data_IF_069305085478
#
_entry.id   IF_069305085478
#
_cell.length_a   1.000
_cell.length_b   1.000
_cell.length_c   1.000
_cell.angle_alpha   90.00
_cell.angle_beta   90.00
_cell.angle_gamma   90.00
#
_symmetry.space_group_name_H-M   'P 1'
#
loop_
_entity.id
_entity.type
_entity.pdbx_description
1 polymer ?
#
# COMPACT_ATOMS: atom_id res chain seq x y z
N UNK A 1 -23.25 10.73 2.59
CA UNK A 1 -21.85 10.92 2.96
C UNK A 1 -20.96 10.09 3.45
N UNK A 2 -20.07 9.27 2.56
CA UNK A 2 -19.11 8.44 3.83
C UNK A 2 -18.00 9.38 3.83
N UNK A 3 -18.18 9.43 5.05
CA UNK A 3 -16.47 9.94 6.14
C UNK A 3 -15.69 9.07 5.79
N UNK A 4 -14.20 9.17 5.42
CA UNK A 4 -13.41 8.60 5.32
C UNK A 4 -12.95 8.56 7.02
N UNK A 5 -12.47 7.25 6.91
CA UNK A 5 -11.43 6.71 8.16
C UNK A 5 -9.91 5.65 7.78
N UNK A 6 -9.18 6.81 8.52
CA UNK A 6 -7.64 6.49 7.95
C UNK A 6 -7.24 5.98 9.02
N UNK A 7 -6.68 4.38 8.54
CA UNK A 7 -6.80 3.30 9.49
C UNK A 7 -5.12 3.22 9.69
N UNK A 8 -4.01 3.37 10.86
CA UNK A 8 -2.99 2.52 10.72
C UNK A 8 -2.69 1.32 11.33
N UNK A 9 -2.01 0.18 10.78
CA UNK A 9 -1.81 -1.14 11.70
C UNK A 9 -0.48 -1.08 12.07
N UNK A 10 -0.40 -1.42 13.39
CA UNK A 10 0.36 -1.67 14.63
C UNK A 10 0.91 -2.97 14.49
N UNK A 11 2.42 -3.17 14.45
CA UNK A 11 3.02 -4.67 15.04
C UNK A 11 2.37 -5.28 16.36
N UNK A 12 1.99 -6.89 16.19
CA UNK A 12 2.45 -7.28 17.84
C UNK A 12 3.51 -7.38 18.56
N UNK A 13 3.47 -7.40 19.82
CA UNK A 13 2.22 -7.48 20.64
C UNK A 13 1.71 -6.40 21.20
N UNK A 14 1.74 -4.87 20.52
CA UNK A 14 1.07 -4.04 20.98
C UNK A 14 -0.28 -3.90 19.68
N UNK A 15 -0.28 -5.06 19.14
CA UNK A 15 -2.00 -5.08 18.19
C UNK A 15 -2.67 -3.93 18.44
N UNK A 16 -2.97 -3.15 17.66
CA UNK A 16 -3.62 -1.56 17.55
C UNK A 16 -3.82 -1.03 16.47
N UNK A 17 -4.58 0.04 15.97
CA UNK A 17 -5.17 0.85 15.13
C UNK A 17 -5.39 2.37 15.23
N UNK A 18 -4.50 3.02 14.98
CA UNK A 18 -4.68 4.22 14.42
C UNK A 18 -5.82 4.34 14.14
N UNK A 19 -6.69 4.99 14.21
CA UNK A 19 -7.84 5.48 13.67
C UNK A 19 -8.17 7.02 13.52
N UNK A 20 -8.16 7.68 12.87
CA UNK A 20 -8.20 9.25 12.07
C UNK A 20 -9.66 9.42 11.49
N UNK A 21 -10.82 9.72 12.01
CA UNK A 21 -12.07 10.11 11.34
C UNK A 21 -12.05 11.59 10.74
N UNK A 22 -11.92 11.90 9.45
CA UNK A 22 -11.77 12.85 8.72
C UNK A 22 -12.96 13.96 8.87
N UNK A 23 -14.08 13.59 9.17
CA UNK A 23 -15.33 14.40 10.26
C UNK A 23 -14.60 14.99 11.45
N UNK A 24 -14.40 14.51 12.18
CA UNK A 24 -13.80 14.98 13.40
C UNK A 24 -12.89 15.58 13.49
N UNK A 25 -11.98 15.46 12.61
CA UNK A 25 -10.38 15.68 13.34
C UNK A 25 -9.63 14.97 14.15
N UNK A 26 -10.68 14.04 14.68
CA UNK A 26 -9.66 13.55 15.76
C UNK A 26 -9.29 12.38 15.64
N UNK A 27 -7.63 12.16 15.94
CA UNK A 27 -7.12 10.85 16.18
C UNK A 27 -7.08 10.40 17.35
N UNK A 28 -7.28 8.44 16.96
CA UNK A 28 -7.23 7.97 18.08
C UNK A 28 -7.06 6.34 18.16
N UNK A 29 -6.36 5.74 18.80
CA UNK A 29 -5.67 5.10 19.46
C UNK A 29 -6.96 3.38 19.82
N UNK A 30 -7.40 2.30 19.32
CA UNK A 30 -7.95 1.66 19.51
C UNK A 30 -7.33 -0.03 19.50
N UNK A 31 -7.44 -0.45 20.36
CA UNK A 31 -7.38 -1.84 20.33
C UNK A 31 -8.33 -3.34 20.62
N UNK A 32 -8.05 -3.68 19.26
CA UNK A 32 -9.50 -4.69 19.14
C UNK A 32 -8.97 -6.13 19.86
N UNK A 33 -9.79 -6.98 20.41
CA UNK A 33 -9.47 -8.06 21.07
C UNK A 33 -8.85 -8.72 20.27
N UNK A 34 -8.88 -9.32 18.83
CA UNK A 34 -8.92 -9.67 18.23
C UNK A 34 -7.10 -9.30 17.64
N UNK A 35 -6.48 -8.41 17.83
CA UNK A 35 -5.57 -8.00 17.37
C UNK A 35 -5.46 -6.89 15.77
N UNK A 36 -5.21 -7.38 14.68
CA UNK A 36 -5.02 -6.40 13.63
C UNK A 36 -6.46 -6.05 13.33
N UNK A 37 -6.23 -5.58 12.36
CA UNK A 37 -7.30 -5.28 10.74
C UNK A 37 -8.06 -6.41 10.97
N UNK A 38 -7.07 -7.09 10.13
CA UNK A 38 -7.77 -8.41 9.24
C UNK A 38 -8.85 -9.10 10.54
N UNK A 39 -8.57 -9.50 11.67
CA UNK A 39 -8.74 -10.04 12.69
C UNK A 39 -10.43 -9.16 13.27
N UNK A 40 -9.93 -8.07 13.53
CA UNK A 40 -11.36 -7.50 13.40
C UNK A 40 -12.36 -7.42 12.91
N UNK A 41 -12.18 -7.40 11.21
CA UNK A 41 -12.99 -7.71 10.47
C UNK A 41 -13.47 -8.76 9.75
N UNK A 42 -12.76 -10.10 10.31
CA UNK A 42 -13.20 -11.46 10.30
C UNK A 42 -14.36 -11.26 11.41
N UNK A 43 -13.82 -10.82 13.07
CA UNK A 43 -14.94 -11.09 13.82
C UNK A 43 -15.95 -10.73 13.60
N UNK A 44 -16.04 -9.15 12.96
CA UNK A 44 -17.34 -8.42 13.04
C UNK A 44 -18.05 -9.07 11.99
N UNK A 45 -17.85 -9.66 10.70
CA UNK A 45 -18.37 -10.35 9.86
C UNK A 45 -18.77 -11.80 10.44
N UNK A 46 -18.21 -12.47 11.12
CA UNK A 46 -18.75 -13.62 11.89
C UNK A 46 -20.18 -13.44 12.55
N UNK A 47 -20.34 -12.40 12.97
CA UNK A 47 -21.07 -11.83 14.23
C UNK A 47 -22.55 -10.91 13.68
N UNK A 48 -21.76 -10.36 11.84
CA UNK A 48 -23.02 -9.85 11.11
C UNK A 48 -23.21 -7.81 12.37
N UNK A 49 -21.62 -7.89 12.36
CA UNK A 49 -21.50 -6.61 13.12
C UNK A 49 -20.88 -5.45 12.09
N UNK A 50 -21.50 -4.14 12.13
CA UNK A 50 -20.88 -2.92 11.24
C UNK A 50 -19.08 -2.68 11.65
N UNK A 51 -18.57 -3.37 11.10
CA UNK A 51 -17.05 -3.18 11.59
C UNK A 51 -16.53 -1.65 11.89
N UNK A 52 -17.15 -0.62 10.72
CA UNK A 52 -16.42 0.73 11.51
C UNK A 52 -17.36 1.31 12.75
N UNK A 53 -17.93 0.82 12.71
CA UNK A 53 -19.14 1.37 14.51
C UNK A 53 -18.81 0.50 15.75
N UNK A 54 -18.07 -0.78 15.28
CA UNK A 54 -17.17 -1.52 16.17
C UNK A 54 -15.88 -1.09 16.64
N UNK A 55 -15.35 -0.30 15.64
CA UNK A 55 -14.03 0.23 15.63
C UNK A 55 -14.34 1.42 16.74
N UNK A 56 -15.02 2.11 16.14
CA UNK A 56 -15.30 3.34 17.18
C UNK A 56 -16.15 3.34 18.52
N UNK A 57 -16.64 2.20 18.77
CA UNK A 57 -16.98 2.02 19.86
C UNK A 57 -16.03 1.25 20.92
N UNK A 58 -14.82 0.68 20.32
CA UNK A 58 -13.81 0.02 21.19
C UNK A 58 -13.31 1.55 21.81
N UNK A 59 -12.59 1.20 23.63
CA UNK A 59 -12.10 2.08 24.38
C UNK A 59 -11.07 2.40 23.23
N UNK A 60 -10.97 3.63 23.55
CA UNK A 60 -9.75 4.47 22.75
C UNK A 60 -8.81 5.60 23.77
N UNK A 61 -7.37 5.38 23.30
CA UNK A 61 -6.55 6.16 23.96
C UNK A 61 -5.95 7.53 22.81
N UNK A 62 -6.02 8.54 23.46
CA UNK A 62 -5.11 9.77 22.32
C UNK A 62 -4.15 9.03 21.74
N UNK A 63 -3.83 9.28 20.10
CA UNK A 63 -3.21 9.05 19.15
C UNK A 63 -2.22 10.09 18.74
N UNK A 64 -1.30 10.26 18.87
CA UNK A 64 0.20 9.06 18.96
C UNK A 64 0.32 9.07 20.17
N UNK A 65 0.88 7.12 20.44
CA UNK A 65 1.64 6.97 21.85
C UNK A 65 3.15 7.69 21.73
N UNK A 66 3.70 8.05 22.17
CA UNK A 66 5.41 8.66 22.22
C UNK A 66 5.88 7.05 22.54
N UNK A 67 6.78 7.41 21.52
CA UNK A 67 7.25 6.22 20.95
C UNK A 67 8.24 5.56 21.38
N UNK A 68 8.59 4.19 21.09
CA UNK A 68 9.80 3.62 20.56
C UNK A 68 9.35 3.38 18.86
N UNK A 69 10.08 3.42 18.16
CA UNK A 69 9.68 3.41 16.62
C UNK A 69 8.86 2.65 16.32
N UNK A 70 7.55 2.30 16.08
CA UNK A 70 6.55 1.18 15.68
C UNK A 70 6.76 1.17 14.55
N UNK A 71 7.90 0.03 13.99
CA UNK A 71 7.60 -0.16 12.73
C UNK A 71 5.55 -1.10 12.47
N UNK A 72 5.06 -0.25 11.42
CA UNK A 72 4.17 -0.38 11.23
C UNK A 72 3.58 -1.69 10.37
N UNK A 73 2.49 -2.24 10.44
CA UNK A 73 2.07 -3.34 9.26
C UNK A 73 1.43 -3.19 8.16
N UNK A 74 1.75 -3.24 6.25
CA UNK A 74 0.89 -3.21 5.82
C UNK A 74 -0.80 -3.47 6.12
N UNK A 75 -1.24 -2.73 6.22
CA UNK A 75 -2.91 -2.19 6.98
C UNK A 75 -3.91 -3.68 6.20
N UNK A 76 -4.71 -4.29 6.82
CA UNK A 76 -5.71 -5.64 6.94
C UNK A 76 -4.54 -6.35 6.31
N UNK A 77 -3.32 -6.87 7.00
CA UNK A 77 -2.47 -8.00 5.99
C UNK A 77 -2.39 -8.89 7.04
N UNK A 78 -3.21 -10.12 7.17
CA UNK A 78 -3.34 -11.36 7.60
C UNK A 78 -2.02 -11.75 8.14
N UNK A 79 -1.98 -12.17 9.28
CA UNK A 79 -0.46 -13.31 9.82
C UNK A 79 -0.06 -13.82 8.71
N UNK A 80 -1.36 -15.27 8.35
CA UNK A 80 -0.90 -15.87 7.21
C UNK A 80 -1.18 -15.57 5.72
N UNK A 81 0.46 -15.27 5.61
CA UNK A 81 0.62 -14.67 4.08
C UNK A 81 0.10 -15.55 2.58
N UNK A 82 -0.43 -16.77 3.12
CA UNK A 82 -1.06 -17.33 1.71
C UNK A 82 -2.15 -16.94 1.71
N UNK A 83 -3.12 -15.81 2.57
CA UNK A 83 -4.41 -15.49 2.42
C UNK A 83 -4.33 -13.69 1.92
N UNK A 84 -3.44 -13.58 1.36
CA UNK A 84 -2.74 -12.38 0.95
C UNK A 84 -2.60 -12.47 -0.84
N UNK A 85 -3.66 -11.89 -1.66
CA UNK A 85 -2.81 -11.70 -3.06
C UNK A 85 -2.98 -10.78 -3.58
N UNK A 86 -1.67 -10.42 -3.90
CA UNK A 86 -0.97 -9.34 -4.71
C UNK A 86 -0.98 -9.42 -6.21
N UNK A 87 -1.67 -8.64 -6.61
CA UNK A 87 -1.30 -8.20 -8.11
C UNK A 87 -1.53 -6.97 -8.64
N UNK A 88 -1.33 -6.46 -10.01
CA UNK A 88 -1.71 -5.34 -10.51
C UNK A 88 -2.75 -5.55 -11.68
N UNK A 89 -3.38 -4.09 -12.01
CA UNK A 89 -4.09 -3.88 -13.22
C UNK A 89 -3.20 -2.79 -13.86
N UNK A 90 -3.24 -2.50 -14.95
CA UNK A 90 -3.19 -1.68 -16.06
C UNK A 90 -4.09 -1.50 -16.92
N UNK A 91 -4.41 -0.05 -16.70
CA UNK A 91 -5.43 0.10 -17.22
C UNK A 91 -4.92 0.44 -18.54
N UNK A 92 -4.77 -0.08 -19.88
CA UNK A 92 -4.10 0.64 -21.10
C UNK A 92 -5.15 0.74 -21.97
N UNK A 93 -4.70 1.93 -22.83
CA UNK A 93 -5.55 2.90 -23.88
C UNK A 93 -6.49 2.88 -24.98
N UNK A 94 -7.24 3.04 -25.10
CA UNK A 94 -8.47 3.01 -26.11
C UNK A 94 -8.32 2.25 -27.69
N UNK A 95 -6.52 1.46 -27.43
CA UNK A 95 -5.93 0.78 -28.45
C UNK A 95 -5.53 -0.87 -28.32
N UNK A 96 -5.76 -0.82 -26.79
CA UNK A 96 -4.69 -2.39 -25.97
C UNK A 96 -6.03 -2.64 -25.04
N UNK A 97 -5.80 -3.90 -24.76
CA UNK A 97 -6.60 -4.85 -23.33
C UNK A 97 -5.90 -4.48 -22.13
N UNK A 98 -6.79 -4.62 -21.56
CA UNK A 98 -6.12 -4.47 -20.13
C UNK A 98 -5.53 -5.67 -19.92
N UNK A 99 -4.53 -5.30 -18.85
CA UNK A 99 -3.60 -6.54 -17.96
C UNK A 99 -3.58 -6.66 -16.81
N UNK A 100 -3.53 -7.61 -16.80
CA UNK A 100 -3.60 -7.84 -14.81
C UNK A 100 -1.97 -9.04 -14.49
N UNK A 101 -1.33 -8.94 -13.73
CA UNK A 101 -0.19 -9.53 -13.16
C UNK A 101 -0.19 -9.67 -12.09
N UNK A 102 0.01 -11.24 -11.63
CA UNK A 102 0.07 -11.75 -10.50
C UNK A 102 1.76 -11.39 -9.78
N UNK A 103 1.72 -10.90 -8.55
CA UNK A 103 3.23 -10.66 -8.22
C UNK A 103 3.34 -11.56 -7.14
N UNK A 104 2.53 -11.83 -6.38
CA UNK A 104 2.78 -12.93 -5.28
C UNK A 104 1.93 -12.82 -3.89
N UNK A 105 2.12 -13.11 -2.55
CA UNK A 105 1.40 -13.44 -1.52
C UNK A 105 2.01 -12.22 -0.11
N UNK A 106 1.50 -12.26 0.80
CA UNK A 106 1.59 -11.66 1.38
C UNK A 106 3.19 -11.66 2.11
N UNK A 107 4.22 -12.23 1.89
CA UNK A 107 5.75 -12.38 1.85
C UNK A 107 6.39 -11.07 0.78
N UNK A 108 5.77 -10.81 -0.17
CA UNK A 108 6.23 -9.67 -0.99
C UNK A 108 5.55 -8.49 -0.92
N UNK A 109 4.80 -8.41 0.09
CA UNK A 109 4.49 -6.88 0.76
C UNK A 109 4.83 -6.59 1.61
N UNK A 110 5.66 -5.30 1.58
CA UNK A 110 5.96 -4.76 2.29
C UNK A 110 5.91 -3.41 2.73
N UNK A 111 6.23 -2.39 3.58
CA UNK A 111 5.12 -1.03 4.38
C UNK A 111 6.64 0.04 4.82
N UNK A 112 5.87 0.85 4.88
CA UNK A 112 6.86 2.22 5.49
C UNK A 112 8.35 2.11 6.09
N UNK A 113 9.41 2.06 5.24
CA UNK A 113 10.39 1.87 6.27
C UNK A 113 11.14 0.28 5.68
N UNK A 114 10.39 -0.19 5.33
CA UNK A 114 11.13 -1.79 4.66
C UNK A 114 12.10 -1.45 3.42
N UNK A 115 12.95 -2.54 3.88
CA UNK A 115 13.75 -2.76 2.63
C UNK A 115 13.03 -2.98 1.64
N UNK A 116 13.02 -2.64 0.68
CA UNK A 116 12.46 -3.49 -1.25
C UNK A 116 13.53 -4.30 -1.82
N UNK A 117 13.86 -5.58 -1.28
CA UNK A 117 14.52 -6.53 -1.85
C UNK A 117 14.92 -6.46 -3.15
N UNK A 118 16.33 -6.39 -4.26
CA UNK A 118 15.93 -6.93 -5.52
C UNK A 118 16.84 -8.05 -5.90
N UNK A 119 16.08 -8.73 -6.73
CA UNK A 119 16.55 -10.59 -6.91
C UNK A 119 17.91 -10.23 -7.55
N UNK A 120 18.89 -11.14 -7.34
CA UNK A 120 20.37 -11.50 -8.06
C UNK A 120 20.55 -11.55 -9.78
N UNK A 121 19.02 -11.99 -10.29
CA UNK A 121 18.59 -12.33 -11.83
C UNK A 121 17.77 -11.07 -12.29
N UNK A 122 17.98 -9.91 -11.48
CA UNK A 122 17.50 -8.47 -12.02
C UNK A 122 17.99 -7.61 -12.89
N UNK A 123 17.65 -7.44 -14.19
CA UNK A 123 18.31 -6.76 -15.32
C UNK A 123 18.05 -5.27 -14.88
N UNK A 124 16.94 -4.88 -14.24
CA UNK A 124 17.04 -3.43 -14.49
C UNK A 124 16.51 -3.67 -12.76
N UNK A 125 16.07 -2.28 -12.38
CA UNK A 125 15.61 -1.84 -10.93
C UNK A 125 14.62 -0.96 -11.17
N UNK A 126 13.46 -0.25 -11.47
CA UNK A 126 12.58 0.44 -11.29
C UNK A 126 11.45 0.66 -10.86
N UNK A 127 11.17 1.50 -10.41
CA UNK A 127 9.55 1.66 -9.16
C UNK A 127 8.08 2.51 -10.18
N UNK A 128 7.29 1.87 -9.82
CA UNK A 128 6.16 2.93 -10.12
C UNK A 128 5.07 3.03 -8.63
N UNK A 129 4.97 4.48 -8.93
CA UNK A 129 4.00 4.80 -8.01
C UNK A 129 2.56 4.70 -8.17
N UNK A 130 1.96 4.14 -7.10
CA UNK A 130 1.02 3.28 -7.44
C UNK A 130 -0.07 4.09 -6.54
N UNK A 131 -1.72 4.19 -6.65
CA UNK A 131 -2.56 3.52 -5.51
C UNK A 131 -2.85 2.23 -5.74
N UNK A 132 -3.38 1.31 -4.46
CA UNK A 132 -3.42 0.25 -3.73
C UNK A 132 -4.66 0.21 -3.71
N UNK A 133 -5.58 -0.83 -3.96
CA UNK A 133 -6.91 -0.84 -3.85
C UNK A 133 -6.88 -2.40 -3.06
N UNK A 134 -7.77 -2.43 -1.50
CA UNK A 134 -7.60 -3.60 -0.68
C UNK A 134 -8.80 -3.82 -0.92
N UNK A 135 -9.22 -4.80 -1.20
CA UNK A 135 -10.15 -6.08 -1.18
C UNK A 135 -10.07 -6.71 0.13
N UNK A 136 -11.75 -7.14 0.58
CA UNK A 136 -11.68 -8.64 1.30
C UNK A 136 -12.65 -9.29 0.79
N UNK A 137 -12.30 -10.55 1.13
CA UNK A 137 -13.42 -11.52 0.42
C UNK A 137 -13.56 -11.56 1.73
N UNK A 138 -15.25 -11.58 1.95
CA UNK A 138 -15.63 -12.33 3.78
C UNK A 138 -16.13 -13.60 3.82
N UNK A 139 -16.66 -14.10 4.86
CA UNK A 139 -16.86 -15.59 4.98
C UNK A 139 -17.91 -15.89 4.34
N UNK A 140 -18.35 -15.63 3.43
CA UNK A 140 -19.19 -15.81 3.07
C UNK A 140 -18.87 -15.16 0.83
N UNK A 141 -17.84 -15.83 1.05
CA UNK A 141 -17.61 -15.43 -0.56
C UNK A 141 -17.51 -14.06 -1.30
N UNK A 142 -17.87 -13.22 -0.65
CA UNK A 142 -18.06 -11.88 -1.37
C UNK A 142 -17.28 -10.96 -1.48
N UNK A 143 -16.79 -10.45 -2.50
CA UNK A 143 -15.61 -9.59 -2.48
C UNK A 143 -15.94 -8.16 -1.99
N UNK A 144 -15.32 -7.93 -0.70
CA UNK A 144 -15.56 -6.23 0.07
C UNK A 144 -14.72 -5.77 -0.37
N UNK A 145 -14.94 -4.48 -1.09
CA UNK A 145 -13.74 -3.12 -1.47
C UNK A 145 -13.91 -2.46 0.00
N UNK A 146 -12.20 -2.55 0.96
CA UNK A 146 -12.33 -2.32 1.76
C UNK A 146 -12.23 -0.31 1.95
N UNK A 147 -10.88 -0.03 0.63
CA UNK A 147 -10.33 0.99 0.66
C UNK A 147 -8.98 1.13 -0.03
N UNK A 148 -8.21 2.27 0.24
CA UNK A 148 -7.25 2.49 -0.86
C UNK A 148 -6.07 3.19 -0.03
N UNK A 149 -4.83 2.76 -0.66
CA UNK A 149 -3.25 3.65 0.02
C UNK A 149 -2.37 3.82 -1.17
N UNK A 150 -1.54 4.54 -0.97
CA UNK A 150 -0.35 4.38 -1.60
C UNK A 150 0.80 3.45 -2.21
N UNK A 151 1.16 3.09 -3.23
CA UNK A 151 1.65 1.99 -3.08
C UNK A 151 3.20 2.16 -3.98
N UNK A 152 4.57 1.33 -4.24
CA UNK A 152 5.41 1.59 -4.65
C UNK A 152 5.84 0.47 -5.08
N UNK A 153 5.65 0.20 -7.03
CA UNK A 153 6.07 -0.88 -7.13
C UNK A 153 7.41 -1.12 -7.81
N UNK A 154 8.26 -2.07 -7.42
CA UNK A 154 9.57 -2.80 -8.17
C UNK A 154 8.59 -3.68 -9.14
N UNK A 155 9.59 -3.34 -10.09
CA UNK A 155 9.61 -4.17 -11.28
C UNK A 155 10.98 -3.97 -12.19
N UNK A 156 10.98 -4.62 -12.89
CA UNK A 156 12.04 -4.96 -14.05
C UNK A 156 11.67 -4.28 -15.52
N UNK A 157 11.76 -3.27 -15.84
CA UNK A 157 11.44 -2.55 -17.35
C UNK A 157 12.41 -3.25 -18.81
N UNK A 158 13.53 -3.21 -18.39
CA UNK A 158 14.23 -4.42 -19.33
C UNK A 158 13.91 -5.99 -19.45
N UNK A 159 13.31 -6.36 -18.54
CA UNK A 159 12.78 -7.67 -18.74
C UNK A 159 11.30 -6.85 -19.24
N UNK A 160 10.66 -6.42 -18.80
CA UNK A 160 9.15 -6.09 -19.18
C UNK A 160 8.84 -5.70 -20.68
N UNK A 161 10.12 -4.99 -21.24
CA UNK A 161 9.87 -4.52 -22.61
C UNK A 161 10.43 -5.82 -23.80
N UNK A 162 10.59 -7.01 -23.29
CA UNK A 162 10.95 -8.03 -24.34
C UNK A 162 9.95 -8.56 -24.88
N UNK A 163 8.92 -9.23 -24.08
CA UNK A 163 7.80 -9.86 -24.79
C UNK A 163 6.86 -10.23 -23.40
N UNK A 164 5.58 -10.56 -23.81
CA UNK A 164 4.75 -10.73 -22.82
C UNK A 164 4.88 -11.87 -21.81
N UNK A 165 5.73 -12.92 -21.95
CA UNK A 165 5.98 -14.01 -20.76
C UNK A 165 7.04 -12.89 -19.56
N UNK A 166 7.84 -12.21 -20.74
CA UNK A 166 9.13 -11.78 -19.92
C UNK A 166 8.40 -10.55 -18.73
N UNK A 167 7.58 -9.84 -19.56
CA UNK A 167 6.55 -8.88 -19.02
C UNK A 167 5.69 -9.83 -17.33
N UNK A 168 5.12 -10.68 -17.53
CA UNK A 168 5.09 -11.14 -16.66
C UNK A 168 5.84 -11.94 -15.60
N UNK A 169 7.10 -12.19 -15.47
CA UNK A 169 8.36 -12.17 -14.44
C UNK A 169 8.91 -11.06 -14.00
N UNK A 170 8.51 -10.09 -15.13
CA UNK A 170 9.60 -8.30 -14.76
C UNK A 170 8.49 -7.99 -13.61
N UNK A 171 7.37 -8.32 -12.97
CA UNK A 171 6.30 -7.80 -11.93
C UNK A 171 6.62 -9.15 -10.79
N UNK A 172 7.43 -10.03 -10.52
CA UNK A 172 7.89 -10.83 -9.59
C UNK A 172 8.73 -10.21 -8.47
N UNK A 173 8.26 -9.37 -7.98
CA UNK A 173 9.29 -8.08 -6.68
C UNK A 173 8.68 -8.17 -5.73
N UNK A 174 9.73 -7.39 -5.07
CA UNK A 174 8.82 -7.15 -3.37
C UNK A 174 7.97 -5.62 -3.67
N UNK A 175 6.55 -5.11 -3.29
CA UNK A 175 6.54 -3.91 -3.35
C UNK A 175 5.90 -3.42 -2.01
N UNK A 176 5.99 -2.35 -1.83
CA UNK A 176 5.41 -1.43 -0.72
C UNK A 176 3.84 -0.92 -0.61
N UNK A 177 3.79 -0.60 0.30
CA UNK A 177 2.65 0.06 0.50
C UNK A 177 1.89 0.89 1.96
N UNK A 178 1.95 2.75 2.12
CA UNK A 178 1.93 2.92 3.37
C UNK A 178 0.92 2.15 4.58
N UNK A 179 1.84 2.22 5.87
CA UNK A 179 1.28 1.51 6.88
C UNK A 179 -0.03 2.48 7.22
N UNK A 180 -0.99 2.84 6.42
CA UNK A 180 -2.40 3.66 6.41
C UNK A 180 -3.14 3.23 5.01
N UNK A 181 -4.39 2.89 5.60
CA UNK A 181 -5.44 2.79 5.15
C UNK A 181 -6.83 3.64 5.07
N UNK A 182 -7.07 4.29 3.73
CA UNK A 182 -8.24 5.19 3.37
C UNK A 182 -9.25 4.56 3.13
N UNK A 183 -10.34 4.41 4.23
CA UNK A 183 -11.10 3.53 4.34
C UNK A 183 -12.68 4.20 3.19
N UNK A 184 -13.11 3.07 2.23
CA UNK A 184 -14.24 4.00 0.69
C UNK A 184 -13.70 3.97 -0.22
N UNK A 185 -14.50 4.71 -0.66
CA UNK A 185 -13.92 5.25 -2.19
C UNK A 185 -13.67 6.73 -2.49
N UNK A 186 -12.27 6.95 -3.31
CA UNK A 186 -11.89 8.23 -3.58
C UNK A 186 -12.90 9.19 -3.48
N UNK A 187 -12.90 10.49 -2.94
CA UNK A 187 -13.96 12.00 -3.50
C UNK A 187 -13.33 12.86 -4.31
N UNK A 188 -12.14 12.93 -4.71
CA UNK A 188 -10.83 14.09 -5.13
C UNK A 188 -9.62 13.82 -5.56
N UNK A 189 -9.55 14.31 -6.68
CA UNK A 189 -8.35 13.87 -7.26
C UNK A 189 -7.21 14.24 -6.42
N UNK A 190 -5.84 13.41 -6.71
CA UNK A 190 -5.15 12.99 -6.08
C UNK A 190 -3.63 13.58 -6.76
N UNK A 191 -2.96 14.69 -5.62
CA UNK A 191 -1.25 14.86 -6.25
C UNK A 191 -0.46 13.95 -5.55
N UNK A 192 0.41 13.18 -6.41
CA UNK A 192 1.27 12.38 -6.21
C UNK A 192 2.43 12.36 -6.28
N UNK A 193 3.36 12.57 -5.46
CA UNK A 193 4.89 13.06 -5.63
C UNK A 193 6.16 11.74 -5.54
N UNK A 194 6.85 11.53 -5.91
CA UNK A 194 7.99 10.87 -5.77
C UNK A 194 9.24 11.81 -5.90
N UNK A 195 9.91 11.10 -5.00
CA UNK A 195 11.51 11.93 -5.05
C UNK A 195 12.12 10.45 -4.79
N UNK A 196 13.35 10.27 -5.51
CA UNK A 196 14.23 9.09 -5.24
C UNK A 196 15.97 10.33 -4.79
N UNK A 197 16.61 9.56 -3.42
CA UNK A 197 17.40 9.61 -3.07
C UNK A 197 18.75 9.23 -3.07
N UNK A 198 20.18 9.40 -3.04
CA UNK A 198 21.17 8.86 -3.17
C UNK A 198 22.50 9.42 -2.70
N UNK A 199 22.85 8.32 -1.59
CA UNK A 199 24.08 9.03 -0.66
C UNK A 199 23.40 10.02 -0.10
N UNK A 200 22.44 10.29 0.24
CA UNK A 200 21.74 11.15 1.16
C UNK A 200 21.72 12.27 0.44
N UNK A 201 21.46 12.79 -0.93
CA UNK A 201 21.16 13.70 -1.62
C UNK A 201 19.75 13.60 -2.75
N UNK A 202 19.24 14.65 -2.70
CA UNK A 202 18.32 14.22 -3.89
C UNK A 202 18.42 13.84 -5.20
N UNK A 203 18.07 12.77 -5.36
CA UNK A 203 18.62 12.73 -6.93
C UNK A 203 17.48 13.25 -8.02
N UNK A 204 16.37 12.83 -8.16
CA UNK A 204 15.43 13.53 -8.90
C UNK A 204 13.68 13.07 -8.07
N UNK A 205 13.25 13.72 -9.06
CA UNK A 205 11.11 13.78 -8.19
C UNK A 205 10.49 14.00 -9.98
N UNK A 206 8.64 13.23 -9.74
CA UNK A 206 7.87 13.47 -10.25
C UNK A 206 7.16 13.57 -9.91
N UNK A 207 5.83 14.27 -10.51
CA UNK A 207 4.68 14.25 -10.02
C UNK A 207 3.69 13.69 -10.98
N UNK A 208 2.98 13.05 -10.28
CA UNK A 208 1.41 11.91 -10.55
C UNK A 208 0.30 12.63 -10.62
N UNK A 209 -0.62 12.19 -10.89
CA UNK A 209 -2.23 12.83 -10.55
C UNK A 209 -3.01 11.67 -10.54
N UNK A 210 -3.63 11.19 -9.71
CA UNK A 210 -5.03 10.11 -9.69
C UNK A 210 -6.02 10.92 -10.22
N UNK A 211 -7.37 10.73 -10.87
CA UNK A 211 -8.21 11.69 -11.36
C UNK A 211 -9.59 10.85 -10.82
N UNK A 212 -10.59 11.34 -10.54
CA UNK A 212 -11.35 10.45 -9.43
C UNK A 212 -12.49 9.83 -10.65
N UNK A 213 -12.16 10.14 -12.20
CA UNK A 213 -12.86 9.53 -13.04
C UNK A 213 -11.84 8.27 -13.40
N UNK A 214 -10.35 8.47 -13.75
CA UNK A 214 -9.78 7.41 -13.85
C UNK A 214 -9.57 6.35 -12.30
N UNK A 215 -9.75 7.06 -10.77
CA UNK A 215 -10.12 6.32 -10.14
C UNK A 215 -11.60 5.32 -10.43
N UNK A 216 -12.68 5.88 -11.00
CA UNK A 216 -13.69 5.22 -10.88
C UNK A 216 -13.50 4.00 -12.07
N UNK A 217 -12.52 4.34 -12.71
CA UNK A 217 -12.96 3.59 -13.81
C UNK A 217 -11.72 1.75 -13.46
N UNK A 218 -10.81 2.31 -12.67
CA UNK A 218 -9.97 0.73 -12.21
C UNK A 218 -10.53 0.47 -10.64
N UNK A 219 -11.07 0.89 -10.40
CA UNK A 219 -12.02 0.73 -9.53
C UNK A 219 -12.93 -0.26 -10.00
N UNK A 220 -14.02 0.33 -10.32
CA UNK A 220 -14.98 -1.10 -11.30
C UNK A 220 -14.39 -1.70 -11.95
N UNK A 221 -13.14 -1.58 -12.54
CA UNK A 221 -12.60 -2.83 -13.88
C UNK A 221 -12.10 -3.73 -12.78
N UNK A 222 -10.96 -3.52 -11.66
CA UNK A 222 -11.05 -4.45 -10.92
C UNK A 222 -11.54 -5.51 -9.71
N UNK A 223 -13.01 -4.70 -9.27
CA UNK A 223 -13.90 -5.45 -8.48
C UNK A 223 -14.73 -6.67 -9.92
N UNK A 224 -14.94 -5.66 -11.02
CA UNK A 224 -15.79 -7.08 -12.04
C UNK A 224 -14.48 -7.92 -12.79
N UNK A 225 -13.06 -7.59 -12.24
CA UNK A 225 -12.19 -9.11 -12.97
C UNK A 225 -12.31 -9.89 -11.69
N UNK A 226 -12.23 -8.98 -10.80
CA UNK A 226 -12.04 -10.45 -9.35
C UNK A 226 -13.22 -11.27 -9.26
N UNK A 227 -14.14 -10.39 -9.22
CA UNK A 227 -15.56 -11.27 -8.91
C UNK A 227 -16.03 -12.26 -10.00
N UNK A 228 -15.26 -12.36 -11.32
CA UNK A 228 -15.29 -12.86 -12.80
C UNK A 228 -14.72 -14.09 -12.37
N UNK A 229 -14.16 -14.54 -11.56
CA UNK A 229 -13.14 -15.48 -11.65
C UNK A 229 -13.17 -16.54 -9.76
N UNK A 230 -13.70 -17.52 -9.78
CA UNK A 230 -13.67 -17.65 -8.56
C UNK A 230 -12.98 -17.93 -7.48
N UNK A 231 -11.30 -18.57 -8.01
CA UNK A 231 -9.99 -18.44 -7.42
C UNK A 231 -9.84 -17.31 -6.75
N UNK A 232 -10.47 -16.34 -6.72
CA UNK A 232 -10.23 -14.62 -6.22
C UNK A 232 -11.42 -14.59 -5.11
N UNK A 233 -12.33 -15.59 -5.33
CA UNK A 233 -13.44 -15.32 -3.88
C UNK A 233 -13.24 -16.58 -3.00
N UNK A 234 -11.80 -16.99 -2.60
CA UNK A 234 -11.80 -17.47 -1.33
C UNK A 234 -11.96 -16.87 -0.26
N UNK A 235 -13.14 -17.26 0.42
CA UNK A 235 -13.05 -16.66 1.97
C UNK A 235 -11.87 -16.46 2.74
N UNK A 236 -11.69 -15.19 3.19
CA UNK A 236 -10.81 -14.86 4.08
C UNK A 236 -9.82 -14.51 3.20
N UNK A 237 -9.65 -14.23 2.23
CA UNK A 237 -8.44 -13.63 1.32
C UNK A 237 -8.64 -12.26 0.48
N UNK A 238 -7.07 -11.22 0.68
CA UNK A 238 -7.12 -10.71 1.27
C UNK A 238 -6.62 -9.90 -0.49
N UNK A 239 -7.28 -8.93 -1.14
CA UNK A 239 -6.32 -8.53 -2.79
C UNK A 239 -6.07 -7.20 -2.41
N UNK A 240 -4.49 -6.97 -2.51
CA UNK A 240 -4.12 -5.97 -2.83
C UNK A 240 -3.64 -5.88 -4.51
N UNK A 241 -4.45 -4.77 -5.19
CA UNK A 241 -4.59 -4.68 -6.39
C UNK A 241 -3.63 -3.67 -6.64
N UNK A 242 -2.47 -3.03 -7.16
CA UNK A 242 -1.76 -1.94 -7.56
C UNK A 242 -2.20 -1.42 -8.72
N UNK A 243 -2.49 -0.33 -8.78
CA UNK A 243 -2.75 0.43 -10.18
C UNK A 243 -1.81 1.69 -10.23
N UNK A 244 -0.75 1.25 -10.85
CA UNK A 244 0.22 2.71 -11.76
C UNK A 244 -0.40 4.00 -12.31
N UNK A 245 0.71 4.10 -11.06
CA UNK A 245 0.48 6.08 -11.93
C UNK A 245 1.20 6.13 -13.49
N UNK A 246 2.22 6.10 -13.39
CA UNK A 246 3.08 5.95 -14.33
C UNK A 246 2.16 5.70 -15.30
N UNK A 247 2.84 5.48 -16.82
CA UNK A 247 2.62 5.07 -17.91
C UNK A 247 4.65 5.16 -18.80
N UNK A 248 5.35 5.34 -18.01
CA UNK A 248 6.70 5.28 -18.19
C UNK A 248 7.54 5.03 -17.54
N UNK A 249 8.47 4.78 -17.82
CA UNK A 249 9.72 4.05 -17.06
C UNK A 249 10.61 5.57 -16.03
N UNK A 250 10.45 5.75 -15.26
CA UNK A 250 11.40 6.77 -14.17
C UNK A 250 12.79 6.38 -15.31
N UNK A 251 13.04 7.97 -16.03
CA UNK A 251 14.50 8.30 -16.54
C UNK A 251 15.82 7.69 -15.98
N UNK A 252 15.69 7.37 -14.16
CA UNK A 252 17.02 7.41 -13.82
C UNK A 252 16.74 5.85 -12.84
N UNK A 253 17.38 4.87 -13.39
CA UNK A 253 17.53 3.55 -12.67
C UNK A 253 17.68 3.63 -11.37
N UNK A 254 17.28 2.77 -10.28
CA UNK A 254 17.18 2.92 -8.77
C UNK A 254 18.69 1.75 -8.70
N UNK A 255 19.34 2.13 -7.32
CA UNK A 255 20.40 1.56 -7.42
C UNK A 255 20.37 0.80 -6.22
N UNK A 256 21.44 -0.22 -5.33
CA UNK A 256 21.31 -0.47 -4.02
C UNK A 256 21.69 0.64 -3.06
N UNK A 257 21.01 1.38 -2.34
CA UNK A 257 21.29 2.17 -1.61
C UNK A 257 20.16 3.63 -1.59
N UNK A 258 19.05 3.41 -2.85
CA UNK A 258 18.80 4.47 -3.16
C UNK A 258 17.63 4.60 -1.74
N UNK A 259 17.42 5.72 -1.81
CA UNK A 259 16.04 6.10 -0.81
C UNK A 259 14.57 5.81 -2.39
N UNK A 260 13.34 5.64 -1.92
CA UNK A 260 12.67 6.02 -2.80
C UNK A 260 11.31 6.33 -1.77
N UNK A 261 10.84 7.57 -1.93
CA UNK A 261 10.14 7.92 -0.89
C UNK A 261 8.59 8.47 -2.22
N UNK A 262 7.34 8.13 -1.63
CA UNK A 262 6.18 8.38 -2.30
C UNK A 262 5.29 9.19 -1.27
N UNK A 263 4.58 10.53 -1.48
CA UNK A 263 3.73 11.34 -0.86
C UNK A 263 2.24 11.75 -1.42
N UNK A 264 1.64 12.09 -0.87
CA UNK A 264 -0.05 12.35 -1.27
C UNK A 264 0.21 13.43 -0.41
N UNK A 265 0.21 14.61 -0.62
CA UNK A 265 -0.58 16.16 0.56
C UNK A 265 -2.09 15.88 1.07
N UNK A 266 -3.09 15.69 -0.07
CA UNK A 266 -4.42 14.88 -0.15
C UNK A 266 -4.91 14.55 1.08
N UNK A 267 -4.08 13.47 1.27
CA UNK A 267 -4.25 12.43 1.90
C UNK A 267 -3.19 12.23 3.78
N UNK A 268 -2.03 13.38 3.31
CA UNK A 268 -1.29 13.08 4.18
C UNK A 268 -0.84 12.02 5.29
N UNK A 269 -0.53 11.37 3.24
CA UNK A 269 0.56 9.84 3.64
C UNK A 269 1.42 10.12 3.07
N UNK A 270 2.54 9.35 3.25
CA UNK A 270 3.42 9.42 3.18
C UNK A 270 4.18 8.21 3.32
N UNK A 271 5.49 7.34 2.35
CA UNK A 271 6.28 5.99 2.81
C UNK A 271 7.79 6.30 2.28
N UNK A 272 8.32 5.41 2.65
CA UNK A 272 10.27 5.75 2.08
C UNK A 272 10.53 4.59 2.43
N UNK A 273 11.39 4.30 1.12
CA UNK A 273 11.86 2.72 1.27
C UNK A 273 13.17 2.34 1.07
N UNK A 274 14.44 1.63 1.32
CA UNK A 274 15.47 1.75 0.57
C UNK A 274 15.35 0.69 -0.25
N UNK A 275 16.50 0.77 -1.65
CA UNK A 275 16.57 -0.47 -2.47
C UNK A 275 17.91 -1.22 -1.86
N UNK A 276 17.39 -2.51 -2.03
CA UNK A 276 18.37 -3.37 -1.20
C UNK A 276 18.56 -4.69 -1.91
N UNK A 277 19.75 -4.27 -3.25
CA UNK A 277 20.13 -5.90 -4.11
C UNK A 277 20.66 -6.67 -3.37
N UNK A 278 20.29 -7.62 -3.87
CA UNK A 278 19.98 -9.31 -3.05
C UNK A 278 21.85 -9.91 -2.30
N UNK A 279 22.73 -9.55 -3.80
CA UNK A 279 24.10 -9.90 -3.94
C UNK A 279 25.01 -8.49 -3.26
N UNK A 280 24.67 -7.18 -2.97
CA UNK A 280 25.41 -6.32 -2.63
C UNK A 280 24.90 -6.04 -1.35
N UNK A 281 24.21 -6.59 -0.51
CA UNK A 281 23.62 -6.03 0.96
C UNK A 281 25.00 -7.08 2.24
N UNK A 282 25.62 -8.00 1.54
CA UNK A 282 26.58 -8.45 2.23
C UNK A 282 28.27 -8.05 1.84
N UNK A 283 28.11 -7.52 0.76
CA UNK A 283 29.90 -7.04 0.38
C UNK A 283 29.40 -5.44 0.34
N UNK A 284 28.87 -4.24 0.12
CA UNK A 284 28.16 -3.39 0.50
C UNK A 284 27.08 -2.82 1.42
N UNK A 285 28.04 -2.83 2.92
CA UNK A 285 26.42 -2.93 4.00
C UNK A 285 26.21 -1.35 3.66
N UNK A 286 24.70 -1.52 3.84
CA UNK A 286 23.90 0.14 3.90
C UNK A 286 24.36 0.79 5.54
N UNK A 287 24.85 2.22 5.47
CA UNK A 287 24.52 2.55 6.58
C UNK A 287 22.99 2.49 7.57
N UNK A 288 22.82 2.52 8.74
CA UNK A 288 21.43 2.76 9.04
C UNK A 288 20.82 4.09 8.71
N UNK A 289 19.61 4.53 8.18
CA UNK A 289 19.37 5.51 8.16
C UNK A 289 19.18 6.54 9.61
N UNK A 290 19.98 8.05 9.01
CA UNK A 290 19.74 9.13 10.07
C UNK A 290 18.32 9.42 9.83
N UNK A 291 17.28 9.18 11.13
CA UNK A 291 15.84 9.52 10.52
C UNK A 291 15.75 10.54 9.92
N UNK A 292 15.12 10.62 8.85
CA UNK A 292 14.24 11.16 7.81
C UNK A 292 13.36 12.05 8.94
N UNK A 293 13.30 13.05 9.21
CA UNK A 293 12.27 14.20 9.68
C UNK A 293 10.83 13.78 8.72
N UNK A 294 10.50 12.62 8.62
CA UNK A 294 9.33 12.21 8.52
C UNK A 294 8.42 12.98 9.66
N UNK A 295 7.84 13.92 9.62
CA UNK A 295 7.16 14.50 10.98
C UNK A 295 5.87 14.02 10.46
N UNK A 296 5.20 12.74 10.01
CA UNK A 296 3.88 13.04 9.51
C UNK A 296 3.44 11.38 10.81
N UNK A 297 4.43 10.65 10.66
CA UNK A 297 3.86 9.00 11.28
C UNK A 297 3.68 9.56 12.79
N UNK A 298 4.88 9.83 13.40
CA UNK A 298 5.17 10.13 15.03
C UNK A 298 4.22 11.07 15.56
N UNK A 299 3.74 11.81 14.44
CA UNK A 299 2.95 13.45 15.02
C UNK A 299 1.39 12.79 14.84
N UNK A 300 0.43 13.56 16.12
CA UNK A 300 -0.76 13.58 15.67
C UNK A 300 -1.33 13.78 14.12
N UNK A 301 -2.37 12.52 13.61
CA UNK A 301 -2.94 12.50 12.46
C UNK A 301 -2.81 13.97 12.18
N UNK A 302 -2.33 15.01 11.37
CA UNK A 302 -2.81 17.00 11.09
C UNK A 302 -4.56 15.78 10.75
N UNK A 303 -5.14 17.13 10.81
CA UNK A 303 -6.30 17.79 10.23
C UNK A 303 -5.88 17.64 8.50
N UNK A 304 -6.41 16.89 7.85
CA UNK A 304 -6.08 17.09 6.44
C UNK A 304 -6.87 18.35 6.11
N UNK A 305 -6.09 19.46 5.45
CA UNK A 305 -6.46 20.55 4.93
C UNK A 305 -7.83 20.46 4.23
N UNK A 306 -9.12 20.83 5.00
CA UNK A 306 -10.56 20.77 4.06
C UNK A 306 -10.24 20.10 2.57
N UNK A 307 -11.19 19.49 2.16
CA UNK A 307 -11.75 19.08 1.04
C UNK A 307 -13.36 20.07 0.97
#
# INVERSE_FOLDING_TARGET
MTHYVMLLDSPVPRGGLGVFDFKSGQSREVRPPQGNLYEALAHCADRNMDWESYLKDLPSTPYPLTPAAVKYRPPLKPDNNLLVQISEITLCTAKTEQAWYYKGNGRLLKTDGDPLQVPYHSQSISSEPCIVCLYWVDPFGALRFIGFTLGNDIHDHVLHSRDAISSTHAHLRTCAIAPALIVGELQADLAINVQIERDGQPLTASHHRMSLHRWQSLRRYSEEFLEKHEQFLEPGLVHYVFHSLSHRTANVPLQHGDWLSIDCPELELAMSNQIVEEELVSLVPLPARHAPDHGCIDRPLPVPKKF
#
